data_IF_901770305985
#
_entry.id   IF_901770305985
#
_cell.length_a   1.000
_cell.length_b   1.000
_cell.length_c   1.000
_cell.angle_alpha   90.00
_cell.angle_beta   90.00
_cell.angle_gamma   90.00
#
_symmetry.space_group_name_H-M   'P 1'
#
loop_
_entity.id
_entity.type
_entity.pdbx_description
1 polymer ?
#
# COMPACT_ATOMS: atom_id res chain seq x y z
N UNK A 1 17.33 -11.05 8.06
CA UNK A 1 15.78 -9.50 8.52
C UNK A 1 16.44 -8.18 7.70
N UNK A 2 15.67 -7.41 6.51
CA UNK A 2 15.91 -6.67 5.76
C UNK A 2 15.30 -5.60 6.03
N UNK A 3 15.68 -4.50 5.79
CA UNK A 3 15.63 -3.16 5.83
C UNK A 3 14.83 -2.83 4.19
N UNK A 4 13.70 -1.68 4.21
CA UNK A 4 13.16 -1.28 3.17
C UNK A 4 12.89 0.21 3.88
N UNK A 5 13.85 1.37 3.62
CA UNK A 5 13.58 2.61 4.10
C UNK A 5 13.25 3.50 3.36
N UNK A 6 12.34 4.74 3.92
CA UNK A 6 11.52 5.60 3.41
C UNK A 6 12.40 6.53 2.50
N UNK A 7 12.53 7.04 1.01
CA UNK A 7 13.48 7.06 0.29
C UNK A 7 14.02 8.84 0.18
N UNK A 8 13.33 9.33 1.52
CA UNK A 8 13.90 10.77 1.73
C UNK A 8 13.74 11.51 3.29
N UNK A 9 13.51 10.17 3.53
CA UNK A 9 13.34 10.44 5.11
C UNK A 9 14.86 10.20 5.76
N UNK A 10 15.41 10.39 6.74
CA UNK A 10 16.35 10.11 7.46
C UNK A 10 16.06 8.96 7.99
N UNK A 11 15.95 7.70 8.02
CA UNK A 11 15.67 7.07 9.25
C UNK A 11 17.21 6.15 9.75
N UNK A 12 18.39 6.81 10.12
CA UNK A 12 19.29 6.00 10.59
C UNK A 12 19.38 5.91 11.84
N UNK A 13 18.59 6.58 13.01
CA UNK A 13 18.29 6.44 14.14
C UNK A 13 17.30 5.02 14.34
N UNK A 14 16.44 5.12 13.45
CA UNK A 14 15.48 3.89 14.06
C UNK A 14 16.73 2.54 13.54
N UNK A 15 17.14 2.43 12.27
CA UNK A 15 18.70 1.82 11.85
C UNK A 15 19.35 1.14 13.07
N UNK A 16 19.82 2.18 13.97
CA UNK A 16 20.82 1.99 14.96
C UNK A 16 19.82 1.17 15.91
N UNK A 17 18.64 1.91 16.10
CA UNK A 17 17.34 0.93 17.06
C UNK A 17 17.78 -0.79 16.70
N UNK A 18 16.79 -0.83 15.23
CA UNK A 18 16.70 -2.18 14.73
C UNK A 18 18.44 -3.37 15.28
N UNK A 19 19.51 -2.04 14.46
CA UNK A 19 20.78 -2.87 14.63
C UNK A 19 21.54 -3.29 16.17
N UNK A 20 21.18 -2.26 17.11
CA UNK A 20 21.26 -2.82 18.55
C UNK A 20 20.84 -3.69 18.64
N UNK A 21 19.34 -4.10 18.51
CA UNK A 21 18.50 -4.82 18.45
C UNK A 21 18.78 -6.33 17.75
N UNK A 22 18.91 -6.93 16.78
CA UNK A 22 19.84 -7.55 15.88
C UNK A 22 20.79 -8.19 16.64
N UNK A 23 21.74 -7.19 16.86
CA UNK A 23 23.38 -7.57 17.38
C UNK A 23 23.21 -8.77 18.91
N UNK A 24 21.90 -8.46 19.67
CA UNK A 24 21.92 -9.22 21.00
C UNK A 24 21.19 -10.58 20.38
N UNK A 25 20.56 -10.78 19.43
CA UNK A 25 19.78 -11.58 18.69
C UNK A 25 20.04 -12.51 17.53
N UNK A 26 21.05 -12.39 17.76
CA UNK A 26 21.86 -13.28 16.03
C UNK A 26 21.03 -12.92 15.22
N UNK A 27 20.41 -12.42 14.37
CA UNK A 27 20.19 -11.67 13.29
C UNK A 27 20.52 -10.71 12.68
N UNK A 28 21.27 -11.41 11.56
CA UNK A 28 21.72 -10.37 10.41
C UNK A 28 20.89 -9.60 9.87
N UNK A 29 21.48 -8.22 9.83
CA UNK A 29 20.51 -7.23 9.59
C UNK A 29 21.34 -6.56 8.04
N UNK A 30 20.39 -6.71 7.00
CA UNK A 30 20.64 -6.04 5.77
C UNK A 30 19.91 -5.13 5.10
N UNK A 31 19.95 -4.18 3.84
CA UNK A 31 19.31 -3.42 3.40
C UNK A 31 20.04 -3.30 1.69
N UNK A 32 19.34 -2.22 1.37
CA UNK A 32 19.70 -1.87 -0.13
C UNK A 32 21.07 -1.51 -0.24
N UNK A 33 21.15 -1.72 -1.40
CA UNK A 33 23.04 -1.08 -1.94
C UNK A 33 22.59 0.22 -1.41
N UNK A 34 21.42 0.91 -2.32
CA UNK A 34 21.26 2.08 -2.40
C UNK A 34 21.08 2.95 -1.12
N UNK A 35 20.19 2.56 -0.50
CA UNK A 35 19.95 2.83 1.18
C UNK A 35 21.38 2.75 1.97
N UNK A 36 21.87 1.63 2.34
CA UNK A 36 23.52 2.00 2.77
C UNK A 36 24.07 3.00 2.63
N UNK A 37 24.48 3.58 1.19
CA UNK A 37 24.98 4.21 0.53
C UNK A 37 24.51 5.45 0.69
N UNK A 38 23.39 5.96 0.52
CA UNK A 38 22.53 7.01 0.95
C UNK A 38 22.61 7.38 2.44
N UNK A 39 22.63 6.46 3.20
CA UNK A 39 22.69 7.10 4.99
C UNK A 39 23.66 6.70 5.27
N UNK A 40 25.13 6.52 4.82
CA UNK A 40 25.88 5.84 5.21
C UNK A 40 26.32 5.11 6.23
N UNK A 41 25.07 3.76 6.31
CA UNK A 41 24.88 2.82 7.60
C UNK A 41 26.54 2.02 7.53
N UNK A 42 27.48 2.18 7.98
CA UNK A 42 28.39 1.18 8.37
C UNK A 42 28.08 0.27 9.33
N UNK A 43 28.46 -0.94 8.42
CA UNK A 43 28.26 -2.50 9.69
C UNK A 43 26.81 -3.42 9.35
N UNK A 44 26.17 -2.45 8.08
CA UNK A 44 24.95 -3.54 7.43
C UNK A 44 25.77 -4.04 6.09
N UNK A 45 25.22 -5.46 5.76
CA UNK A 45 25.57 -5.85 5.26
C UNK A 45 24.20 -5.24 3.92
N UNK A 46 25.10 -4.78 2.59
CA UNK A 46 24.17 -4.31 1.71
C UNK A 46 24.22 -5.20 0.19
N UNK A 47 23.04 -5.57 -0.31
CA UNK A 47 22.35 -6.50 -1.31
C UNK A 47 21.68 -5.82 -1.95
N UNK A 48 22.11 -6.71 -2.81
CA UNK A 48 21.00 -6.05 -4.02
C UNK A 48 19.73 -6.08 -4.01
N UNK A 49 18.84 -5.45 -4.66
CA UNK A 49 17.12 -6.12 -4.14
C UNK A 49 16.26 -7.06 -4.80
N UNK A 50 17.08 -7.67 -5.58
CA UNK A 50 16.92 -9.18 -5.93
C UNK A 50 17.28 -10.01 -5.03
N UNK A 51 18.62 -10.21 -4.62
CA UNK A 51 19.17 -10.49 -3.02
C UNK A 51 18.50 -10.50 -2.13
N UNK A 52 17.84 -9.23 -1.81
CA UNK A 52 17.05 -8.87 -0.29
C UNK A 52 15.88 -9.82 -0.62
N UNK A 53 15.27 -9.12 -1.53
CA UNK A 53 13.77 -10.26 -2.10
C UNK A 53 13.93 -11.76 -1.79
N UNK A 54 14.93 -11.93 -2.01
CA UNK A 54 15.54 -13.59 -2.50
C UNK A 54 15.95 -14.73 -0.89
N UNK A 55 16.75 -13.37 0.09
CA UNK A 55 17.18 -14.41 1.04
C UNK A 55 16.55 -13.80 2.26
N UNK A 56 15.56 -12.72 2.57
CA UNK A 56 15.34 -12.25 3.95
C UNK A 56 14.20 -12.98 3.92
N UNK A 57 13.94 -13.45 5.39
CA UNK A 57 13.17 -14.05 6.42
C UNK A 57 11.70 -13.16 6.93
N UNK A 58 12.35 -11.75 6.62
CA UNK A 58 11.12 -11.13 7.24
C UNK A 58 11.83 -9.76 7.02
N UNK A 59 10.92 -8.60 6.79
CA UNK A 59 11.44 -7.36 6.38
C UNK A 59 10.61 -6.18 7.43
N UNK A 60 11.10 -5.32 7.84
CA UNK A 60 11.05 -3.99 8.48
C UNK A 60 11.09 -2.84 7.24
N UNK A 61 10.01 -2.38 7.64
CA UNK A 61 9.18 -1.08 6.71
C UNK A 61 9.55 0.37 7.40
N UNK A 62 10.54 0.67 7.74
CA UNK A 62 10.94 2.12 8.02
C UNK A 62 10.29 3.19 7.29
N UNK A 63 9.01 3.41 7.84
CA UNK A 63 8.31 4.84 6.65
C UNK A 63 6.84 5.09 7.11
N UNK A 64 6.16 5.36 6.08
CA UNK A 64 5.10 5.42 6.40
C UNK A 64 4.49 4.02 5.40
N UNK A 65 3.15 4.43 4.86
CA UNK A 65 2.34 3.08 4.16
C UNK A 65 2.60 2.95 2.58
N UNK A 66 2.91 3.75 2.43
CA UNK A 66 3.71 3.34 0.49
C UNK A 66 5.12 3.11 1.04
N UNK A 67 6.07 3.16 2.01
CA UNK A 67 7.09 2.20 2.02
C UNK A 67 6.96 0.42 2.53
N UNK A 68 5.69 0.47 3.43
CA UNK A 68 5.16 -0.62 4.05
C UNK A 68 5.00 -1.28 2.62
N UNK A 69 4.19 -0.80 1.57
CA UNK A 69 3.43 -1.18 0.07
C UNK A 69 5.11 -1.70 -0.80
N UNK A 70 5.81 -0.86 -0.49
CA UNK A 70 6.97 -1.23 -1.36
C UNK A 70 7.78 -2.53 -0.73
N UNK A 71 7.77 -2.43 0.43
CA UNK A 71 8.15 -3.71 0.89
C UNK A 71 7.61 -4.53 0.67
N UNK A 72 5.92 -4.90 0.91
CA UNK A 72 5.43 -5.66 0.03
C UNK A 72 5.49 -6.28 -1.05
N UNK A 73 5.64 -5.18 -2.00
CA UNK A 73 5.52 -5.87 -3.40
C UNK A 73 7.09 -6.32 -3.88
N UNK A 74 8.01 -6.26 -2.95
CA UNK A 74 9.50 -6.71 -3.36
C UNK A 74 9.70 -7.99 -2.81
N UNK A 75 8.61 -8.38 -1.60
CA UNK A 75 8.54 -9.44 -1.31
C UNK A 75 7.83 -10.32 -1.88
N UNK A 76 7.06 -9.54 -2.77
CA UNK A 76 5.72 -10.70 -3.25
C UNK A 76 6.19 -12.00 -3.90
N UNK A 77 7.47 -12.47 -4.47
CA UNK A 77 7.41 -13.43 -5.18
C UNK A 77 7.76 -14.41 -4.58
N UNK A 78 7.99 -14.38 -2.63
CA UNK A 78 8.57 -15.19 -1.78
C UNK A 78 7.67 -14.48 -0.51
N UNK A 79 6.53 -14.38 -0.14
CA UNK A 79 6.09 -13.67 0.78
C UNK A 79 6.76 -14.04 2.37
N UNK A 80 7.15 -12.91 2.85
CA UNK A 80 7.50 -13.22 3.85
C UNK A 80 7.26 -11.92 4.76
N UNK A 81 7.22 -12.29 6.43
CA UNK A 81 6.71 -11.39 7.42
C UNK A 81 7.12 -9.47 7.49
N UNK A 82 6.08 -8.74 6.95
CA UNK A 82 6.52 -7.41 6.77
C UNK A 82 6.05 -6.39 8.23
N UNK A 83 6.60 -6.28 8.86
CA UNK A 83 6.39 -4.90 9.85
C UNK A 83 6.91 -3.63 9.24
N UNK A 84 5.59 -2.81 9.59
CA UNK A 84 5.61 -1.32 9.01
C UNK A 84 6.49 -0.91 10.08
N UNK A 85 6.75 0.05 10.33
CA UNK A 85 7.23 1.54 11.45
C UNK A 85 7.33 2.90 10.92
N UNK A 86 6.27 3.44 11.09
CA UNK A 86 5.87 4.58 11.29
C UNK A 86 6.67 5.65 11.81
N UNK A 87 7.00 6.57 10.91
CA UNK A 87 7.69 7.69 11.28
C UNK A 87 7.24 9.19 11.06
N UNK A 88 5.52 9.21 10.68
CA UNK A 88 5.45 10.15 10.24
C UNK A 88 3.36 10.55 10.64
N UNK A 89 2.90 10.79 9.76
CA UNK A 89 1.34 11.17 9.91
C UNK A 89 0.75 8.95 9.82
N UNK A 90 -0.24 9.20 11.02
CA UNK A 90 -0.88 8.54 10.85
C UNK A 90 -1.46 7.69 10.02
N UNK A 91 -1.10 6.38 9.58
CA UNK A 91 -1.49 5.65 8.90
C UNK A 91 -2.54 4.49 8.71
N UNK A 92 -2.54 3.72 7.69
CA UNK A 92 -3.32 3.02 7.89
C UNK A 92 -3.09 1.50 7.85
N UNK A 93 -1.91 1.29 7.18
CA UNK A 93 -1.21 -0.12 7.72
C UNK A 93 -0.03 0.11 8.51
N UNK A 94 1.08 0.59 8.41
CA UNK A 94 2.46 0.59 9.40
C UNK A 94 1.44 1.23 11.20
N UNK A 95 1.55 0.01 11.42
CA UNK A 95 1.13 -0.70 13.15
C UNK A 95 2.12 0.38 14.46
N UNK A 96 3.49 0.25 14.15
CA UNK A 96 4.27 0.65 15.37
C UNK A 96 5.11 1.91 14.94
N UNK A 97 4.67 2.56 16.04
CA UNK A 97 5.21 4.06 16.21
C UNK A 97 6.89 4.02 16.20
N UNK A 98 8.13 4.30 15.99
CA UNK A 98 9.34 4.47 16.31
C UNK A 98 9.98 4.66 17.59
N UNK A 99 9.24 5.19 18.46
CA UNK A 99 9.26 4.85 19.93
C UNK A 99 9.21 3.57 20.38
N UNK A 100 7.93 2.77 19.73
CA UNK A 100 7.87 1.62 20.63
C UNK A 100 8.18 0.33 19.62
N UNK A 101 9.55 0.63 18.72
CA UNK A 101 9.84 -0.18 17.74
C UNK A 101 10.80 -1.39 18.66
N UNK A 102 11.69 -1.18 19.82
CA UNK A 102 12.06 -1.96 20.57
C UNK A 102 11.09 -3.62 21.42
N UNK A 103 10.34 -2.11 21.82
CA UNK A 103 8.89 -3.72 21.95
C UNK A 103 8.18 -4.54 20.75
N UNK A 104 8.14 -3.81 19.96
CA UNK A 104 7.90 -4.34 18.62
C UNK A 104 8.37 -5.63 18.52
N UNK A 105 9.81 -5.50 18.14
CA UNK A 105 10.62 -6.49 18.23
C UNK A 105 10.66 -7.34 18.76
N UNK A 106 10.90 -6.91 20.10
CA UNK A 106 10.85 -8.40 21.17
C UNK A 106 9.60 -9.17 21.43
N UNK A 107 8.20 -8.44 20.91
CA UNK A 107 7.11 -9.12 20.99
C UNK A 107 7.21 -10.08 19.63
N UNK A 108 7.74 -9.92 18.50
CA UNK A 108 7.99 -10.31 17.44
C UNK A 108 8.83 -11.86 17.66
N UNK A 109 9.93 -11.75 18.64
CA UNK A 109 10.81 -12.55 18.65
C UNK A 109 10.35 -13.62 19.45
N UNK A 110 9.27 -13.09 20.69
CA UNK A 110 8.75 -14.20 21.58
C UNK A 110 7.50 -14.69 20.88
N UNK A 111 6.97 -14.62 19.83
CA UNK A 111 5.68 -15.10 18.80
C UNK A 111 4.65 -14.59 19.35
N UNK A 112 4.65 -13.19 20.16
CA UNK A 112 3.40 -12.85 20.50
C UNK A 112 3.12 -11.42 19.30
N UNK A 113 3.02 -11.61 18.04
CA UNK A 113 2.36 -11.26 16.99
C UNK A 113 1.70 -11.94 15.92
N UNK A 114 1.10 -11.95 15.38
CA UNK A 114 -0.21 -12.22 14.12
C UNK A 114 0.46 -11.63 13.05
N UNK A 115 0.28 -12.43 12.17
CA UNK A 115 0.32 -12.21 10.53
C UNK A 115 -1.00 -12.11 10.00
N UNK A 116 -1.13 -11.52 9.33
CA UNK A 116 -2.61 -10.91 8.62
C UNK A 116 -1.80 -11.06 7.06
N UNK A 117 -2.96 -12.20 6.13
CA UNK A 117 -2.87 -12.55 4.67
C UNK A 117 -3.44 -11.39 4.01
N UNK A 118 -2.50 -10.59 2.95
CA UNK A 118 -2.82 -9.27 2.33
C UNK A 118 -2.78 -10.34 0.53
N UNK A 119 -4.40 -10.04 0.13
CA UNK A 119 -3.97 -9.93 -1.44
C UNK A 119 -3.67 -8.77 -2.07
N UNK A 120 -3.26 -9.10 -3.19
CA UNK A 120 -2.73 -8.09 -4.35
C UNK A 120 -3.68 -7.94 -5.40
N UNK A 121 -3.24 -6.73 -6.13
CA UNK A 121 -3.91 -6.98 -7.72
C UNK A 121 -2.61 -7.36 -8.99
N UNK A 122 -2.80 -8.23 -9.43
CA UNK A 122 -2.00 -8.46 -10.40
C UNK A 122 -2.61 -7.69 -11.78
N UNK A 123 -1.51 -6.84 -12.31
CA UNK A 123 -1.96 -6.07 -13.20
C UNK A 123 -0.43 -6.46 -14.79
N UNK A 124 -1.56 -7.05 -15.68
CA UNK A 124 -0.96 -7.09 -16.82
C UNK A 124 -0.79 -5.79 -17.73
N UNK A 125 0.60 -5.17 -18.46
CA UNK A 125 -0.07 -4.36 -19.30
C UNK A 125 1.75 -4.50 -20.12
N UNK A 126 2.00 -4.38 -21.58
CA UNK A 126 2.99 -3.83 -22.47
C UNK A 126 3.76 -5.17 -22.49
N UNK A 127 3.25 -6.85 -21.99
CA UNK A 127 3.82 -7.79 -21.90
C UNK A 127 4.55 -8.36 -20.48
N UNK A 128 4.53 -6.80 -19.57
CA UNK A 128 4.95 -7.01 -18.40
C UNK A 128 3.93 -7.52 -17.22
N UNK A 129 4.37 -8.16 -15.96
CA UNK A 129 3.14 -7.98 -14.72
C UNK A 129 4.06 -7.34 -13.52
N UNK A 130 2.78 -6.56 -13.35
CA UNK A 130 3.03 -5.57 -11.65
C UNK A 130 2.09 -5.92 -11.14
N UNK A 131 2.93 -5.64 -9.15
CA UNK A 131 1.61 -5.90 -8.44
C UNK A 131 1.03 -4.72 -7.71
N UNK A 132 0.07 -4.29 -7.27
CA UNK A 132 -0.55 -3.61 -6.55
C UNK A 132 -1.32 -3.90 -5.16
N UNK A 133 -0.88 -3.15 -4.04
CA UNK A 133 -1.69 -4.02 -2.85
C UNK A 133 -2.71 -2.91 -2.36
N UNK A 134 -2.66 -1.40 -3.17
CA UNK A 134 -3.64 -0.44 -2.70
C UNK A 134 -4.31 -0.66 -4.10
N UNK A 135 -4.02 -0.19 -5.21
CA UNK A 135 -4.57 0.67 -6.15
C UNK A 135 -4.18 0.39 -7.20
N UNK A 136 -4.76 0.52 -8.51
CA UNK A 136 -4.37 0.58 -10.06
C UNK A 136 -5.20 1.87 -10.36
N UNK A 137 -4.54 2.97 -10.97
CA UNK A 137 -4.83 4.23 -11.24
C UNK A 137 -4.54 4.46 -12.53
N UNK A 138 -5.81 4.79 -13.49
CA UNK A 138 -5.71 5.28 -14.85
C UNK A 138 -6.06 6.93 -14.56
N UNK A 139 -5.29 7.84 -14.65
CA UNK A 139 -5.51 9.43 -14.42
C UNK A 139 -5.61 10.37 -15.50
N UNK A 140 -6.65 11.06 -15.64
CA UNK A 140 -6.54 12.15 -16.46
C UNK A 140 -5.18 13.09 -16.68
N UNK A 141 -4.51 13.05 -17.62
CA UNK A 141 -3.77 14.44 -17.53
C UNK A 141 -4.20 15.63 -18.12
N UNK A 142 -3.65 16.86 -17.70
CA UNK A 142 -4.30 18.04 -18.44
C UNK A 142 -3.99 18.22 -19.98
N UNK A 143 -4.66 18.92 -20.71
CA UNK A 143 -5.19 18.88 -22.14
C UNK A 143 -4.64 17.29 -23.00
N UNK A 144 -4.57 15.81 -22.20
CA UNK A 144 -4.82 14.45 -23.01
C UNK A 144 -5.89 13.98 -23.32
N UNK A 145 -6.93 14.88 -22.76
CA UNK A 145 -8.19 14.12 -23.04
C UNK A 145 -8.86 13.50 -21.42
N UNK A 146 -9.98 12.77 -21.44
CA UNK A 146 -10.70 11.98 -20.65
C UNK A 146 -10.03 10.19 -20.43
N UNK A 147 -10.49 9.79 -19.25
CA UNK A 147 -9.97 8.25 -19.06
C UNK A 147 -11.11 7.89 -19.68
N UNK A 148 -10.71 7.08 -21.09
CA UNK A 148 -11.83 6.49 -21.87
C UNK A 148 -12.10 5.06 -22.07
N UNK A 149 -12.76 4.18 -21.27
CA UNK A 149 -12.19 3.10 -21.35
C UNK A 149 -13.20 1.94 -21.22
N UNK A 150 -13.73 0.76 -22.08
CA UNK A 150 -14.47 -0.56 -21.74
C UNK A 150 -13.96 -1.50 -20.96
N UNK A 151 -14.44 -1.47 -19.71
CA UNK A 151 -14.89 -2.81 -18.87
C UNK A 151 -15.17 -4.16 -19.07
N UNK A 152 -14.05 -5.31 -19.56
CA UNK A 152 -14.50 -6.42 -19.36
C UNK A 152 -14.63 -7.02 -17.91
N UNK A 153 -15.67 -8.03 -17.58
CA UNK A 153 -15.18 -9.23 -16.63
C UNK A 153 -15.08 -10.57 -17.33
N UNK A 154 -14.65 -11.22 -16.81
CA UNK A 154 -14.48 -12.84 -17.38
C UNK A 154 -14.77 -13.28 -18.94
N UNK A 155 -14.10 -11.92 -19.56
CA UNK A 155 -14.26 -12.26 -21.34
C UNK A 155 -15.13 -11.66 -21.52
N UNK A 156 -16.30 -10.82 -20.73
CA UNK A 156 -17.60 -10.58 -21.22
C UNK A 156 -17.39 -8.77 -21.01
N UNK A 157 -17.90 -8.10 -22.06
CA UNK A 157 -17.87 -6.86 -21.95
C UNK A 157 -19.31 -6.36 -20.52
N UNK A 158 -18.36 -5.41 -19.59
CA UNK A 158 -19.88 -5.48 -18.57
C UNK A 158 -20.12 -3.86 -18.68
N UNK A 159 -19.49 -2.99 -18.66
CA UNK A 159 -19.48 -1.30 -19.41
C UNK A 159 -18.36 -0.46 -19.86
N UNK A 160 -18.94 0.61 -19.67
CA UNK A 160 -17.78 2.09 -20.40
C UNK A 160 -17.40 2.80 -19.02
N UNK A 161 -16.70 3.44 -19.07
CA UNK A 161 -16.25 4.50 -18.59
C UNK A 161 -15.49 5.76 -19.54
N UNK A 162 -16.02 7.22 -18.47
CA UNK A 162 -15.25 8.05 -19.24
C UNK A 162 -15.46 8.92 -18.11
N UNK A 163 -14.42 9.09 -17.45
CA UNK A 163 -14.09 9.93 -16.08
C UNK A 163 -12.76 10.41 -16.22
N UNK A 164 -12.30 11.81 -14.74
CA UNK A 164 -11.03 11.79 -14.43
C UNK A 164 -10.00 10.90 -14.37
N UNK A 165 -11.00 10.17 -13.36
CA UNK A 165 -9.77 9.23 -13.46
C UNK A 165 -10.52 7.34 -12.83
N UNK A 166 -10.07 6.38 -13.53
CA UNK A 166 -9.99 4.77 -13.07
C UNK A 166 -9.62 4.49 -12.01
N UNK A 167 -9.94 3.56 -10.79
CA UNK A 167 -9.55 3.36 -9.75
C UNK A 167 -9.59 1.88 -9.35
N UNK A 168 -8.62 1.38 -9.84
CA UNK A 168 -9.37 -0.55 -9.01
C UNK A 168 -8.19 -0.68 -7.90
N UNK A 169 -8.86 -0.75 -7.44
CA UNK A 169 -8.82 -1.05 -5.89
C UNK A 169 -8.34 -2.01 -4.78
N UNK A 170 -8.04 -2.53 -4.01
CA UNK A 170 -8.15 -3.63 -3.53
C UNK A 170 -8.83 -3.45 -2.15
N UNK A 171 -9.32 -4.13 -1.41
CA UNK A 171 -10.14 -3.94 -0.63
C UNK A 171 -9.40 -3.34 0.59
N UNK A 172 -8.42 -3.61 0.87
CA UNK A 172 -7.24 -2.73 1.55
C UNK A 172 -7.28 -1.35 1.18
N UNK A 173 -7.26 -1.11 -0.42
CA UNK A 173 -6.65 0.33 -0.92
C UNK A 173 -7.96 0.94 -1.21
N UNK A 174 -9.04 0.42 -0.35
CA UNK A 174 -10.51 1.06 -0.49
C UNK A 174 -10.27 2.29 0.37
N UNK A 175 -9.41 2.41 1.28
CA UNK A 175 -9.17 3.42 1.90
C UNK A 175 -8.16 4.94 1.46
N UNK A 176 -7.88 4.23 0.02
CA UNK A 176 -6.78 5.40 -0.21
C UNK A 176 -7.96 6.25 -1.19
N UNK A 177 -7.09 6.48 -2.37
CA UNK A 177 -7.50 6.76 -3.35
C UNK A 177 -9.02 6.44 -4.41
N UNK A 178 -9.28 5.50 -4.25
CA UNK A 178 -11.11 4.93 -4.31
C UNK A 178 -11.64 5.72 -3.09
N UNK A 179 -11.71 5.83 -1.87
CA UNK A 179 -12.08 6.78 -1.06
C UNK A 179 -12.63 7.91 -1.58
N UNK A 180 -11.12 8.84 -1.47
CA UNK A 180 -11.14 10.21 -2.36
C UNK A 180 -12.07 10.26 -3.57
N UNK A 181 -12.53 9.29 -4.12
CA UNK A 181 -13.03 9.38 -5.38
C UNK A 181 -14.57 8.66 -5.15
N UNK A 182 -15.13 8.92 -4.21
CA UNK A 182 -16.12 8.32 -3.30
C UNK A 182 -17.03 6.89 -3.14
N UNK A 183 -15.31 6.35 -3.37
CA UNK A 183 -15.65 4.82 -3.40
C UNK A 183 -16.44 4.10 -1.78
N UNK A 184 -16.65 3.32 -1.85
CA UNK A 184 -17.26 2.41 -0.25
C UNK A 184 -16.13 1.91 -0.10
N UNK A 185 -16.14 2.70 1.46
CA UNK A 185 -15.03 1.21 2.18
C UNK A 185 -15.27 0.31 2.14
N UNK A 186 -14.44 -1.01 1.90
CA UNK A 186 -14.30 -2.50 1.78
C UNK A 186 -13.08 -3.03 3.25
N UNK A 187 -14.32 -4.05 3.89
CA UNK A 187 -13.34 -4.73 4.76
C UNK A 187 -12.34 -5.52 4.47
N UNK A 188 -11.14 -5.03 5.74
CA UNK A 188 -9.43 -5.60 4.72
C UNK A 188 -9.66 -7.18 4.89
N UNK A 189 -10.27 -7.75 5.35
CA UNK A 189 -10.78 -9.18 4.85
C UNK A 189 -11.43 -10.01 4.01
N UNK A 190 -12.04 -8.85 3.38
CA UNK A 190 -12.84 -8.96 1.83
C UNK A 190 -11.77 -9.67 0.98
N UNK A 191 -12.24 -10.33 0.00
CA UNK A 191 -11.39 -10.65 -1.46
C UNK A 191 -12.04 -9.93 -2.65
N UNK A 192 -11.54 -9.39 -3.20
CA UNK A 192 -12.15 -8.41 -4.69
C UNK A 192 -11.84 -7.80 -5.50
N UNK A 193 -12.46 -7.21 -6.22
CA UNK A 193 -11.67 -5.76 -6.79
C UNK A 193 -12.38 -4.98 -6.83
N UNK A 194 -12.83 -3.39 -6.22
CA UNK A 194 -13.05 -2.20 -6.33
C UNK A 194 -12.37 -1.28 -7.59
N UNK A 195 -13.58 -1.09 -8.71
CA UNK A 195 -13.34 -0.15 -9.71
C UNK A 195 -14.32 1.07 -9.10
N UNK A 196 -13.85 2.09 -8.95
CA UNK A 196 -14.17 3.56 -8.42
C UNK A 196 -13.68 4.38 -10.03
N UNK A 197 -14.96 4.98 -10.61
CA UNK A 197 -14.80 5.83 -11.60
C UNK A 197 -14.76 7.40 -10.55
N UNK A 198 -13.78 8.60 -10.81
CA UNK A 198 -13.74 9.82 -10.04
C UNK A 198 -14.41 10.66 -11.48
N UNK A 199 -15.05 11.28 -10.96
CA UNK A 199 -15.76 12.21 -11.63
C UNK A 199 -16.26 11.69 -13.08
N UNK A 200 -17.35 10.80 -13.25
CA UNK A 200 -18.07 9.99 -14.18
C UNK A 200 -19.13 11.25 -15.23
N UNK A 201 -17.95 11.59 -16.23
CA UNK A 201 -19.39 12.01 -17.57
C UNK A 201 -20.52 11.53 -17.87
N UNK A 202 -20.27 9.78 -18.43
CA UNK A 202 -21.07 9.21 -19.30
C UNK A 202 -20.74 7.72 -18.39
N UNK A 203 -21.22 6.43 -19.01
CA UNK A 203 -21.47 5.01 -18.68
C UNK A 203 -21.60 5.30 -17.09
N UNK A 204 -20.72 3.88 -16.50
CA UNK A 204 -21.01 3.39 -14.76
C UNK A 204 -20.23 4.83 -14.17
N UNK A 205 -20.74 5.21 -12.95
CA UNK A 205 -20.95 5.98 -12.15
C UNK A 205 -21.09 5.89 -11.08
N UNK A 206 -21.14 4.82 -11.19
CA UNK A 206 -21.04 3.96 -9.27
C UNK A 206 -19.61 2.92 -9.34
N UNK A 207 -19.38 2.74 -7.75
CA UNK A 207 -18.34 1.83 -7.48
C UNK A 207 -18.72 0.45 -7.81
N UNK A 208 -18.32 -0.27 -8.17
CA UNK A 208 -18.69 -1.88 -8.00
C UNK A 208 -17.13 -2.78 -7.76
N UNK A 209 -17.88 -3.83 -6.63
CA UNK A 209 -17.05 -4.72 -6.28
C UNK A 209 -17.29 -5.95 -7.12
N UNK A 210 -16.06 -6.60 -7.24
CA UNK A 210 -15.89 -7.83 -8.25
C UNK A 210 -15.00 -8.87 -7.18
N UNK A 211 -15.90 -10.05 -7.38
CA UNK A 211 -15.34 -11.26 -6.85
C UNK A 211 -13.68 -11.30 -6.86
N UNK A 212 -13.25 -11.95 -6.76
CA UNK A 212 -12.01 -12.85 -7.14
C UNK A 212 -12.42 -14.30 -7.70
N UNK A 213 -11.73 -14.28 -9.01
CA UNK A 213 -11.88 -15.20 -9.74
C UNK A 213 -12.50 -14.57 -11.36
N UNK A 214 -12.90 -13.19 -11.16
CA UNK A 214 -13.18 -12.11 -12.13
C UNK A 214 -12.12 -11.61 -12.80
N UNK A 215 -11.46 -12.32 -13.55
CA UNK A 215 -10.47 -11.17 -14.38
C UNK A 215 -10.71 -9.95 -15.23
N UNK A 216 -10.26 -9.26 -14.92
CA UNK A 216 -10.59 -7.70 -15.66
C UNK A 216 -10.03 -7.65 -16.78
N UNK A 217 -10.43 -6.88 -17.71
CA UNK A 217 -10.04 -6.49 -19.19
C UNK A 217 -10.30 -4.79 -19.38
N UNK A 218 -9.60 -4.26 -19.29
CA UNK A 218 -9.39 -2.33 -19.57
C UNK A 218 -8.91 -2.47 -20.90
N UNK A 219 -9.79 -1.99 -21.90
CA UNK A 219 -9.26 -1.29 -23.24
C UNK A 219 -9.74 -0.22 -23.65
N UNK A 220 -8.51 0.97 -23.62
CA UNK A 220 -8.33 2.22 -23.42
C UNK A 220 -9.10 2.80 -24.90
N UNK A 221 -10.13 3.32 -24.71
CA UNK A 221 -10.42 3.88 -26.34
C UNK A 221 -10.50 5.78 -26.53
N UNK A 222 -9.68 6.19 -25.46
CA UNK A 222 -9.74 7.26 -25.64
C UNK A 222 -8.91 8.33 -23.99
N UNK A 223 -7.87 9.14 -24.65
CA UNK A 223 -7.36 9.58 -23.49
C UNK A 223 -5.90 9.60 -23.22
N UNK A 224 -5.62 10.00 -22.88
CA UNK A 224 -3.71 9.23 -22.58
C UNK A 224 -3.42 9.53 -21.28
N UNK A 225 -3.98 8.71 -20.19
CA UNK A 225 -4.21 8.81 -18.90
C UNK A 225 -2.37 8.59 -18.45
N UNK A 226 -2.21 8.90 -17.30
CA UNK A 226 -1.00 8.27 -16.37
C UNK A 226 -1.73 7.44 -15.86
N UNK A 227 -0.49 6.38 -15.58
CA UNK A 227 -0.86 4.73 -15.26
C UNK A 227 -0.09 4.52 -13.78
N UNK A 228 -0.45 4.82 -12.83
CA UNK A 228 -0.11 4.54 -11.46
C UNK A 228 -0.28 3.45 -10.74
N UNK A 229 0.74 2.49 -10.57
CA UNK A 229 0.60 2.28 -8.70
C UNK A 229 1.14 2.09 -7.57
N UNK A 230 -0.29 1.75 -6.83
CA UNK A 230 0.21 2.45 -5.50
C UNK A 230 0.59 3.56 -4.84
N UNK A 231 0.00 4.41 -5.85
CA UNK A 231 0.76 6.08 -6.01
C UNK A 231 1.95 6.49 -6.68
N UNK A 232 2.29 5.63 -7.24
CA UNK A 232 3.73 5.36 -7.76
C UNK A 232 3.40 5.51 -9.97
N UNK A 233 3.81 6.89 -10.49
CA UNK A 233 3.70 6.80 -11.47
C UNK A 233 4.57 5.58 -12.24
N UNK A 234 3.54 4.79 -13.34
CA UNK A 234 4.75 3.94 -13.81
C UNK A 234 4.84 4.49 -15.43
N UNK A 235 3.63 5.01 -16.25
CA UNK A 235 3.90 5.44 -17.22
C UNK A 235 2.49 6.13 -17.98
N UNK A 236 2.68 5.78 -19.17
CA UNK A 236 1.01 6.64 -19.86
C UNK A 236 0.70 5.51 -20.75
N UNK A 237 -0.84 5.49 -20.64
CA UNK A 237 -1.48 4.50 -21.72
C UNK A 237 -1.83 5.74 -23.08
N UNK A 238 -1.78 4.49 -24.36
CA UNK A 238 -2.17 5.36 -25.08
C UNK A 238 -3.93 4.31 -26.01
N UNK A 239 -4.45 4.98 -26.71
CA UNK A 239 -5.74 4.53 -27.09
C UNK A 239 -5.64 2.74 -28.04
N UNK A 240 -6.29 2.06 -27.47
CA UNK A 240 -6.00 0.98 -28.10
C UNK A 240 -5.36 -0.13 -26.88
N UNK A 241 -4.28 0.32 -26.30
CA UNK A 241 -3.86 -0.18 -25.42
C UNK A 241 -4.71 -0.61 -24.08
N UNK A 242 -4.17 -2.04 -24.00
CA UNK A 242 -5.30 -2.89 -22.71
C UNK A 242 -4.18 -2.89 -21.57
N UNK A 243 -5.04 -3.05 -20.14
CA UNK A 243 -4.92 -3.08 -18.78
C UNK A 243 -5.35 -4.89 -18.52
N UNK A 244 -5.27 -6.10 -18.41
CA UNK A 244 -5.33 -7.01 -17.39
C UNK A 244 -5.18 -6.53 -15.63
N UNK A 245 -6.16 -6.80 -14.94
CA UNK A 245 -6.40 -6.96 -13.56
C UNK A 245 -7.02 -7.89 -12.92
N UNK A 246 -6.22 -8.77 -12.23
CA UNK A 246 -6.45 -9.85 -11.83
C UNK A 246 -6.16 -10.07 -9.90
N UNK A 247 -6.87 -10.88 -9.36
CA UNK A 247 -6.69 -11.43 -7.39
C UNK A 247 -5.98 -12.11 -7.35
N UNK A 248 -4.80 -11.95 -6.57
CA UNK A 248 -4.29 -13.06 -6.05
C UNK A 248 -4.34 -12.66 -4.86
N UNK A 249 -4.31 -14.09 -3.83
CA UNK A 249 -4.46 -14.50 -2.68
C UNK A 249 -2.99 -14.42 -1.82
N UNK A 250 -3.37 -14.01 -0.95
CA UNK A 250 -2.03 -14.35 0.09
C UNK A 250 -0.54 -13.51 -0.21
N UNK A 251 -0.45 -12.80 -1.28
CA UNK A 251 0.37 -12.43 -2.10
C UNK A 251 1.46 -11.52 -1.07
N UNK A 252 0.55 -10.70 0.10
CA UNK A 252 1.75 -9.94 2.16
C UNK A 252 1.27 -10.40 2.52
N UNK A 253 2.15 -10.71 3.44
CA UNK A 253 2.02 -11.26 4.87
C UNK A 253 2.36 -9.90 5.89
N UNK A 254 1.61 -9.20 6.35
CA UNK A 254 1.65 -7.88 7.20
C UNK A 254 1.73 -8.85 9.07
N UNK A 255 2.49 -8.10 9.53
CA UNK A 255 2.64 -8.42 10.93
C UNK A 255 2.35 -7.53 11.46
N UNK A 256 1.20 -7.87 12.73
CA UNK A 256 0.68 -7.17 13.74
C UNK A 256 1.33 -7.27 15.26
N UNK A 257 1.37 -6.51 15.47
CA UNK A 257 1.79 -6.31 17.03
C UNK A 257 0.50 -6.39 17.95
N UNK A 258 -0.36 -6.15 17.52
CA UNK A 258 -1.74 -5.39 18.43
C UNK A 258 -2.84 -5.60 17.70
N UNK A 259 -3.50 -6.62 17.68
CA UNK A 259 -4.38 -6.17 16.74
C UNK A 259 -5.88 -5.42 16.97
N UNK A 260 -6.13 -5.37 18.04
CA UNK A 260 -7.00 -4.78 18.68
C UNK A 260 -6.43 -3.01 18.61
N UNK A 261 -5.23 -2.68 18.52
CA UNK A 261 -4.69 -1.14 18.21
C UNK A 261 -4.92 -0.84 16.93
N UNK A 262 -4.82 -2.20 15.89
CA UNK A 262 -4.67 -1.90 14.92
C UNK A 262 -6.10 -1.66 14.27
N UNK A 263 -7.17 -2.19 14.70
CA UNK A 263 -8.46 -1.81 14.49
C UNK A 263 -8.98 -0.38 15.08
N UNK A 264 -8.48 0.01 16.33
CA UNK A 264 -8.43 0.98 16.91
C UNK A 264 -8.40 2.74 15.81
N UNK A 265 -7.08 1.99 15.55
CA UNK A 265 -6.64 3.33 14.63
C UNK A 265 -7.31 3.13 13.49
N UNK A 266 -7.84 2.28 12.47
CA UNK A 266 -8.69 2.41 11.94
C UNK A 266 -10.33 3.39 11.59
N UNK A 267 -10.82 2.45 12.57
CA UNK A 267 -11.69 3.10 13.10
C UNK A 267 -11.41 5.07 13.56
N UNK A 268 -11.20 5.12 14.14
CA UNK A 268 -10.51 6.69 14.16
C UNK A 268 -9.91 7.33 13.14
N UNK A 269 -9.05 6.75 12.13
CA UNK A 269 -8.77 7.08 10.77
C UNK A 269 -9.85 7.56 10.11
N UNK A 270 -11.07 6.30 9.93
CA UNK A 270 -12.09 6.54 9.17
C UNK A 270 -13.09 7.28 9.56
N UNK A 271 -12.94 7.68 10.74
CA UNK A 271 -14.21 9.19 11.23
C UNK A 271 -13.35 10.35 11.30
N UNK A 272 -11.95 10.28 10.59
CA UNK A 272 -11.74 12.09 10.77
C UNK A 272 -11.27 11.85 9.11
N UNK A 273 -11.22 11.05 8.25
CA UNK A 273 -11.35 11.30 6.75
C UNK A 273 -12.45 11.93 6.28
N UNK A 274 -13.75 12.16 6.72
CA UNK A 274 -14.71 13.15 6.51
C UNK A 274 -14.45 14.40 7.30
N UNK A 275 -13.65 14.74 8.01
CA UNK A 275 -13.27 16.46 9.04
C UNK A 275 -12.02 16.98 8.18
N UNK A 276 -12.08 17.99 7.41
CA UNK A 276 -10.70 18.85 7.01
C UNK A 276 -9.80 19.32 8.11
N UNK A 277 -10.85 19.70 9.26
CA UNK A 277 -9.89 19.67 10.47
C UNK A 277 -10.69 19.55 11.98
N UNK A 278 -9.98 18.73 12.85
CA UNK A 278 -10.49 18.94 14.21
C UNK A 278 -10.86 20.04 14.91
N UNK A 279 -11.97 20.00 15.38
CA UNK A 279 -12.02 21.09 16.00
C UNK A 279 -11.56 20.59 17.26
N UNK A 280 -11.06 21.54 18.51
CA UNK A 280 -10.25 21.01 19.37
C UNK A 280 -11.47 20.38 20.20
N UNK A 281 -12.44 20.60 20.61
CA UNK A 281 -13.53 19.75 21.16
C UNK A 281 -13.80 18.74 20.67
N UNK A 282 -13.36 18.30 19.28
CA UNK A 282 -13.32 16.86 18.43
C UNK A 282 -12.27 15.98 19.21
N UNK A 283 -11.15 16.20 19.09
CA UNK A 283 -9.71 16.07 19.61
C UNK A 283 -9.92 15.25 21.05
N UNK A 284 -11.32 15.84 21.66
CA UNK A 284 -11.57 15.00 23.26
C UNK A 284 -11.75 13.37 22.83
N UNK A 285 -12.47 13.33 21.76
CA UNK A 285 -13.52 11.93 21.77
C UNK A 285 -12.24 11.34 20.84
N UNK A 286 -11.35 11.74 20.52
CA UNK A 286 -9.93 10.60 20.08
C UNK A 286 -9.03 10.37 21.36
N UNK A 287 -8.66 8.91 21.76
CA UNK A 287 -8.21 8.00 22.62
C UNK A 287 -6.75 9.05 22.79
N UNK A 288 -6.80 9.12 23.96
CA UNK A 288 -4.89 10.34 24.28
C UNK A 288 -3.83 10.06 24.07
N UNK A 289 -3.46 8.43 23.75
CA UNK A 289 -2.51 8.01 22.94
C UNK A 289 -2.32 8.32 21.67
N UNK A 290 -3.84 8.20 20.40
CA UNK A 290 -3.52 8.72 19.28
C UNK A 290 -3.60 10.51 18.97
N UNK A 291 -3.82 11.14 20.17
CA UNK A 291 -4.28 12.69 20.07
C UNK A 291 -2.63 13.50 19.87
N UNK A 292 -1.37 12.94 20.14
CA UNK A 292 -0.34 13.57 20.05
C UNK A 292 0.00 13.78 18.07
N UNK A 293 -0.12 12.74 17.54
CA UNK A 293 -0.24 13.33 16.03
C UNK A 293 -1.73 14.47 15.23
N UNK A 294 -1.91 15.16 16.14
CA UNK A 294 -2.58 16.17 15.65
C UNK A 294 -2.76 17.54 16.29
N UNK A 295 -1.46 17.38 17.19
CA UNK A 295 -1.11 19.01 18.23
C UNK A 295 0.01 19.89 17.07
N UNK A 296 0.18 19.24 15.68
CA UNK A 296 0.85 20.11 14.98
C UNK A 296 0.60 21.06 14.05
#
# INVERSE_FOLDING_TARGET
MGLVLHPRRDCSPAVGQVAAWTSTHDVELVASIDDVTRLALPGLTALSVEELASTCDGIIALGGDGTLLGAMRLVSGRPVPVLGVNFGNLGFLAEVEGADLDAALSKMAEGRSTVERRGCLVVGHGGGESLAFNDVVLARVPGEGMVEANLSVSGRRYGHYRCDALILATPMGSTAYSYAAGGPVVSPGTDGILVTPSAPLNGIARSVLLGPGEPLRLELTGGRPAFELDGVLTGRLDAGETVTVDWRHDAGLLVRIDGSRAADRSRVKLSLLDLPVLPAELLELVPEHLRRGFER
#
